data_IF_485482650684
#
_entry.id   IF_485482650684
#
_cell.length_a   1.000
_cell.length_b   1.000
_cell.length_c   1.000
_cell.angle_alpha   90.00
_cell.angle_beta   90.00
_cell.angle_gamma   90.00
#
_symmetry.space_group_name_H-M   'P 1'
#
loop_
_entity.id
_entity.type
_entity.pdbx_description
1 polymer ?
#
# COMPACT_ATOMS: atom_id res chain seq x y z
N UNK A 1 24.77 -2.16 16.27
CA UNK A 1 24.26 -1.54 14.50
C UNK A 1 22.92 -0.40 14.79
N UNK A 2 23.42 0.47 13.79
CA UNK A 2 22.94 1.39 13.52
C UNK A 2 22.14 1.43 12.48
N UNK A 3 20.74 0.90 12.07
CA UNK A 3 20.05 0.01 11.50
C UNK A 3 19.05 -0.30 12.07
N UNK A 4 17.51 -0.41 11.37
CA UNK A 4 16.56 -1.27 11.91
C UNK A 4 15.41 -0.79 11.14
N UNK A 5 14.39 -2.23 11.46
CA UNK A 5 13.05 -2.72 10.83
C UNK A 5 12.29 -1.68 11.38
N UNK A 6 11.22 -0.52 10.49
CA UNK A 6 10.34 0.02 11.74
C UNK A 6 8.37 -0.38 11.45
N UNK A 7 7.80 -0.87 12.28
CA UNK A 7 6.38 -0.83 12.42
C UNK A 7 5.79 0.37 12.78
N UNK A 8 4.24 0.37 12.75
CA UNK A 8 3.75 1.40 13.49
C UNK A 8 1.91 0.79 13.89
N UNK A 9 1.91 0.41 15.17
CA UNK A 9 0.35 0.01 15.40
C UNK A 9 -0.15 1.19 16.17
N UNK A 10 -1.12 1.85 15.14
CA UNK A 10 -2.47 2.01 15.89
C UNK A 10 -3.49 2.07 16.93
N UNK A 11 -3.88 0.68 16.54
CA UNK A 11 -4.94 0.01 17.43
C UNK A 11 -4.20 -1.41 17.84
N UNK A 12 -5.24 -2.10 19.04
CA UNK A 12 -4.65 -3.38 19.35
C UNK A 12 -4.64 -4.53 17.90
N UNK A 13 -5.39 -4.36 17.02
CA UNK A 13 -5.52 -5.53 15.65
C UNK A 13 -3.81 -4.94 14.79
N UNK A 14 -3.59 -3.91 15.07
CA UNK A 14 -2.36 -3.50 14.46
C UNK A 14 -0.87 -4.19 15.52
N UNK A 15 -1.25 -3.69 16.56
CA UNK A 15 -0.31 -4.83 17.91
C UNK A 15 -0.24 -6.41 16.94
N UNK A 16 -0.89 -7.15 17.26
CA UNK A 16 -1.02 -8.31 17.22
C UNK A 16 -0.50 -8.80 15.32
N UNK A 17 -0.79 -7.81 14.06
CA UNK A 17 0.22 -7.38 13.18
C UNK A 17 1.45 -7.18 13.34
N UNK A 18 2.00 -6.15 14.32
CA UNK A 18 3.42 -5.77 14.53
C UNK A 18 3.87 -6.95 15.23
N UNK A 19 3.50 -7.72 16.33
CA UNK A 19 4.37 -8.46 16.85
C UNK A 19 4.33 -9.78 15.85
N UNK A 20 3.52 -10.13 14.53
CA UNK A 20 3.75 -11.00 13.79
C UNK A 20 5.14 -10.36 12.64
N UNK A 21 5.19 -9.12 12.53
CA UNK A 21 6.31 -8.77 11.95
C UNK A 21 7.67 -9.07 12.38
N UNK A 22 7.67 -8.49 14.33
CA UNK A 22 8.58 -8.44 14.98
C UNK A 22 9.01 -10.37 15.19
N UNK A 23 8.09 -11.09 14.80
CA UNK A 23 8.35 -12.43 15.44
C UNK A 23 9.07 -13.07 13.96
N UNK A 24 7.98 -12.90 12.38
CA UNK A 24 9.00 -13.16 11.80
C UNK A 24 10.82 -12.84 11.50
N UNK A 25 11.01 -11.50 11.78
CA UNK A 25 12.08 -10.80 11.06
C UNK A 25 12.98 -11.48 12.34
N UNK A 26 12.62 -12.07 13.62
CA UNK A 26 13.24 -12.74 14.63
C UNK A 26 13.78 -13.82 14.21
N UNK A 27 13.01 -14.95 13.84
CA UNK A 27 12.59 -16.21 13.31
C UNK A 27 14.01 -16.24 11.91
N UNK A 28 13.65 -15.50 10.98
CA UNK A 28 14.17 -15.71 9.79
C UNK A 28 15.97 -14.85 10.28
N UNK A 29 16.52 -14.17 11.19
CA UNK A 29 17.62 -13.94 11.91
C UNK A 29 17.79 -12.55 11.26
N UNK A 30 16.94 -11.90 11.34
CA UNK A 30 17.44 -10.04 10.99
C UNK A 30 18.71 -10.17 11.71
N UNK A 31 19.92 -9.30 11.65
CA UNK A 31 20.80 -8.93 12.42
C UNK A 31 20.30 -7.12 12.69
N UNK A 32 19.17 -6.86 12.27
CA UNK A 32 18.88 -5.46 12.62
C UNK A 32 18.59 -4.96 13.51
N UNK A 33 18.34 -4.21 14.22
CA UNK A 33 17.19 -3.54 15.61
C UNK A 33 15.42 -3.71 15.29
N UNK A 34 14.98 -4.24 15.43
CA UNK A 34 13.71 -4.19 15.60
C UNK A 34 12.67 -2.70 16.38
N UNK A 35 12.28 -1.93 15.88
CA UNK A 35 11.55 -0.57 16.31
C UNK A 35 9.73 -0.90 15.50
N UNK A 36 8.89 -0.89 17.05
CA UNK A 36 7.88 -0.11 17.24
C UNK A 36 7.64 1.15 17.54
N UNK A 37 6.45 2.15 16.96
CA UNK A 37 5.91 3.22 16.81
C UNK A 37 4.65 2.81 17.18
N UNK A 38 4.21 3.37 18.32
CA UNK A 38 2.63 2.73 18.95
C UNK A 38 2.24 4.48 19.04
N UNK A 39 0.84 4.34 19.41
CA UNK A 39 0.08 5.45 19.34
C UNK A 39 -0.35 5.41 21.12
N UNK A 40 -0.74 6.38 21.64
CA UNK A 40 -0.90 6.74 23.13
C UNK A 40 -1.44 6.10 23.89
N UNK A 41 -2.66 5.33 23.16
CA UNK A 41 -4.28 4.84 23.12
C UNK A 41 -4.13 3.61 23.14
N UNK A 42 -2.55 2.46 22.80
CA UNK A 42 -2.48 1.43 23.11
C UNK A 42 -2.66 0.49 24.47
N UNK A 43 -3.31 -0.65 24.54
CA UNK A 43 -3.06 -1.14 26.13
C UNK A 43 -1.46 -1.31 26.70
N UNK A 44 -1.94 -1.23 28.18
CA UNK A 44 -0.01 -1.45 28.19
C UNK A 44 0.06 -3.19 28.36
N UNK A 45 -0.98 -3.74 28.25
CA UNK A 45 -0.66 -5.46 27.93
C UNK A 45 0.09 -5.31 26.70
N UNK A 46 -0.60 -4.83 25.55
CA UNK A 46 -0.29 -5.09 24.11
C UNK A 46 0.67 -4.41 23.86
N UNK A 47 1.66 -3.24 24.45
CA UNK A 47 2.62 -2.49 24.50
C UNK A 47 4.05 -3.63 25.26
N UNK A 48 3.49 -4.31 26.57
CA UNK A 48 4.33 -5.20 27.19
C UNK A 48 4.44 -6.88 26.67
N UNK A 49 3.78 -7.08 25.38
CA UNK A 49 4.09 -7.60 24.59
C UNK A 49 4.77 -7.65 23.41
N UNK A 50 4.61 -6.10 22.97
CA UNK A 50 5.52 -5.34 21.93
C UNK A 50 7.21 -5.82 22.43
N UNK A 51 7.16 -5.21 23.71
CA UNK A 51 8.50 -5.12 24.07
C UNK A 51 9.54 -6.68 24.47
N UNK A 52 8.33 -7.47 24.51
CA UNK A 52 9.18 -9.31 24.46
C UNK A 52 9.92 -9.18 23.00
N UNK A 53 9.43 -8.48 21.95
CA UNK A 53 9.81 -9.01 20.56
C UNK A 53 10.86 -7.83 20.18
N UNK A 54 10.35 -6.40 20.12
CA UNK A 54 11.36 -5.47 19.40
C UNK A 54 12.15 -4.71 20.96
N UNK A 55 13.03 -4.16 19.76
CA UNK A 55 14.33 -3.45 20.79
C UNK A 55 13.95 -2.39 21.40
N UNK A 56 13.13 -1.49 20.78
CA UNK A 56 12.67 -0.67 21.08
C UNK A 56 11.30 -0.22 20.57
N UNK A 57 10.38 -0.04 21.70
CA UNK A 57 8.74 0.50 21.78
C UNK A 57 8.45 2.14 22.06
N UNK A 58 8.36 2.72 20.92
CA UNK A 58 8.35 4.56 20.63
C UNK A 58 6.95 4.66 20.91
N UNK A 59 6.33 5.39 21.69
CA UNK A 59 5.13 5.76 22.12
C UNK A 59 5.05 7.34 21.28
N UNK A 60 4.28 7.47 20.09
CA UNK A 60 4.50 8.54 19.33
C UNK A 60 3.15 9.37 19.42
N UNK A 61 3.05 10.35 20.49
CA UNK A 61 2.08 11.13 20.72
C UNK A 61 1.93 12.36 19.87
N UNK A 62 0.59 12.61 18.85
CA UNK A 62 0.50 13.38 17.95
C UNK A 62 -0.03 14.71 18.90
N UNK A 63 -0.54 14.19 19.60
CA UNK A 63 -1.49 15.25 20.78
C UNK A 63 -0.28 16.03 21.49
N UNK A 64 0.74 15.65 21.96
CA UNK A 64 1.54 16.59 22.63
C UNK A 64 1.43 18.09 22.33
N UNK A 65 1.17 18.61 23.08
CA UNK A 65 1.47 20.15 22.80
C UNK A 65 2.34 20.85 21.90
N UNK A 66 3.69 20.46 21.26
CA UNK A 66 4.57 20.70 20.34
C UNK A 66 4.07 20.60 19.47
N UNK A 67 3.02 19.19 18.75
CA UNK A 67 2.74 18.80 17.72
C UNK A 67 1.46 18.64 17.47
N UNK A 68 0.27 19.32 18.81
CA UNK A 68 -0.85 20.09 18.62
C UNK A 68 -0.65 21.95 18.13
N UNK A 69 0.43 21.97 18.06
CA UNK A 69 0.64 23.36 17.37
C UNK A 69 1.00 23.31 16.33
N UNK A 70 1.46 21.70 15.47
CA UNK A 70 1.38 21.97 14.06
C UNK A 70 -0.11 21.00 13.16
N UNK A 71 -0.63 20.13 14.11
CA UNK A 71 -2.03 19.14 14.08
C UNK A 71 -2.89 20.57 13.53
N UNK A 72 -3.11 20.88 14.60
CA UNK A 72 -4.28 22.26 14.72
C UNK A 72 -3.95 23.03 13.54
N UNK A 73 -3.11 23.30 13.04
CA UNK A 73 -2.85 24.04 11.74
C UNK A 73 -2.93 23.18 10.27
N UNK A 74 -3.09 21.69 10.74
CA UNK A 74 -3.05 21.05 9.33
C UNK A 74 -4.57 21.34 8.95
N UNK A 75 -5.54 21.10 9.73
CA UNK A 75 -6.56 21.59 8.94
C UNK A 75 -7.92 20.01 8.77
N UNK A 76 -7.11 18.85 9.07
CA UNK A 76 -7.08 17.83 8.54
C UNK A 76 -6.99 16.42 9.42
N UNK A 77 -7.99 16.38 10.45
CA UNK A 77 -7.98 15.27 11.03
C UNK A 77 -8.20 14.15 10.22
N UNK A 78 -8.63 14.05 9.44
CA UNK A 78 -8.75 12.36 8.80
C UNK A 78 -7.11 12.03 8.20
N UNK A 79 -5.70 12.64 8.41
CA UNK A 79 -4.39 12.39 8.04
C UNK A 79 -4.05 12.05 9.59
N UNK A 80 -5.05 11.67 10.48
CA UNK A 80 -4.13 11.26 11.71
C UNK A 80 -3.12 10.14 12.01
N UNK A 81 -3.30 9.21 10.95
CA UNK A 81 -2.63 7.88 11.24
C UNK A 81 -1.58 8.07 9.84
N UNK A 82 -1.81 8.71 9.19
CA UNK A 82 -0.59 8.91 8.12
C UNK A 82 0.40 9.89 8.40
N UNK A 83 0.16 10.84 9.72
CA UNK A 83 0.89 11.49 10.29
C UNK A 83 2.41 10.65 11.24
N UNK A 84 1.44 10.18 11.83
CA UNK A 84 2.05 9.04 12.96
C UNK A 84 2.73 8.55 12.27
N UNK A 85 2.86 7.88 10.73
CA UNK A 85 3.45 6.83 10.21
C UNK A 85 4.99 7.91 9.54
N UNK A 86 4.82 9.15 9.33
CA UNK A 86 5.81 10.08 9.03
C UNK A 86 6.63 10.05 10.36
N UNK A 87 5.96 10.02 11.39
CA UNK A 87 7.79 10.03 12.61
C UNK A 87 8.44 8.77 12.25
N UNK A 88 8.68 7.80 11.62
CA UNK A 88 9.45 7.29 11.27
C UNK A 88 10.78 8.21 10.95
N UNK A 89 10.53 8.94 9.86
CA UNK A 89 11.98 10.04 10.26
C UNK A 89 12.52 10.46 10.77
N UNK A 90 11.97 10.69 12.33
CA UNK A 90 12.53 11.37 13.09
C UNK A 90 13.36 10.72 14.29
N UNK A 91 13.39 9.09 14.07
CA UNK A 91 14.38 8.00 14.49
C UNK A 91 15.97 8.29 14.12
N UNK A 92 16.33 9.70 14.14
CA UNK A 92 17.80 10.07 14.20
C UNK A 92 18.97 8.79 14.69
N UNK A 93 18.91 8.10 15.71
CA UNK A 93 19.45 7.34 16.15
C UNK A 93 19.75 6.22 14.83
N UNK A 94 18.62 6.09 14.18
CA UNK A 94 19.38 4.99 12.98
C UNK A 94 20.08 5.89 11.58
N UNK A 95 20.76 5.18 10.82
CA UNK A 95 21.67 6.16 9.83
C UNK A 95 20.61 5.35 8.67
N UNK A 96 19.55 4.47 8.59
CA UNK A 96 19.21 3.83 7.71
C UNK A 96 18.11 2.73 8.42
N UNK A 97 16.70 3.11 8.14
CA UNK A 97 15.46 1.98 8.48
C UNK A 97 14.86 1.08 7.09
N UNK A 98 14.56 0.35 7.61
CA UNK A 98 12.70 -0.22 6.31
C UNK A 98 12.06 -0.15 7.20
N UNK A 99 10.73 0.73 6.52
CA UNK A 99 9.48 0.75 7.29
C UNK A 99 8.50 -0.46 7.01
N UNK A 100 8.03 -1.12 7.63
CA UNK A 100 6.94 -2.45 6.91
C UNK A 100 6.14 -2.13 7.75
N UNK A 101 4.61 -2.25 6.93
CA UNK A 101 3.33 -2.20 7.58
C UNK A 101 2.78 -3.20 8.32
N UNK A 102 2.21 -3.31 9.91
CA UNK A 102 2.13 -4.03 10.73
C UNK A 102 0.96 -5.43 10.08
N UNK A 103 0.47 -4.71 8.51
CA UNK A 103 -0.20 -6.20 7.73
C UNK A 103 0.75 -6.86 7.00
N UNK A 104 2.32 -6.76 7.10
CA UNK A 104 2.69 -7.14 6.11
C UNK A 104 2.94 -9.17 7.14
N UNK A 105 3.72 -9.83 6.22
CA UNK A 105 4.65 -10.97 6.90
C UNK A 105 5.42 -11.42 6.09
N UNK A 106 7.04 -11.31 6.84
CA UNK A 106 8.47 -11.91 6.32
C UNK A 106 8.26 -12.73 5.97
N UNK A 107 8.48 -13.72 5.03
CA UNK A 107 8.89 -15.23 4.92
C UNK A 107 9.99 -15.43 4.73
N UNK A 108 11.00 -14.67 4.39
CA UNK A 108 12.57 -14.86 4.89
C UNK A 108 13.72 -14.09 5.21
N UNK A 109 14.93 -14.07 5.70
CA UNK A 109 15.69 -12.79 5.50
C UNK A 109 15.85 -11.78 4.41
N UNK A 110 15.63 -10.25 4.93
CA UNK A 110 15.63 -9.04 4.47
C UNK A 110 16.60 -8.47 3.99
N UNK A 111 17.33 -9.20 5.40
CA UNK A 111 18.41 -7.43 5.78
C UNK A 111 19.43 -6.79 4.40
N UNK A 112 19.11 -7.60 3.18
CA UNK A 112 19.93 -6.91 1.95
C UNK A 112 18.89 -5.84 1.54
N UNK A 113 17.74 -5.22 2.33
CA UNK A 113 17.31 -3.73 2.37
C UNK A 113 17.84 -2.87 2.43
N UNK A 114 19.01 -3.07 3.24
CA UNK A 114 19.68 -1.81 3.75
C UNK A 114 20.44 -1.52 2.69
N UNK A 115 20.95 -2.32 1.77
CA UNK A 115 21.71 -1.94 0.78
C UNK A 115 21.44 -0.62 -0.09
N UNK A 116 20.19 -1.03 -0.30
CA UNK A 116 19.28 0.41 -0.71
C UNK A 116 19.21 1.60 -0.50
N UNK A 117 18.99 2.61 -1.29
CA UNK A 117 19.29 3.77 -0.87
C UNK A 117 17.52 4.90 -0.51
N UNK A 118 17.27 6.04 -0.10
CA UNK A 118 16.48 6.81 0.19
C UNK A 118 15.77 6.92 -0.42
N UNK A 119 14.58 6.98 -1.63
CA UNK A 119 13.45 6.19 -0.74
C UNK A 119 13.61 5.10 -2.18
N UNK A 120 13.79 3.55 -1.66
CA UNK A 120 13.40 2.51 -2.13
C UNK A 120 12.27 1.80 -1.66
N UNK A 121 11.26 1.51 -2.86
CA UNK A 121 10.09 0.91 -2.16
C UNK A 121 9.42 0.31 -3.70
N UNK A 122 8.48 -0.81 -3.36
CA UNK A 122 7.99 -1.71 -4.70
C UNK A 122 6.81 -1.00 -5.27
N UNK A 123 6.50 -1.24 -6.38
CA UNK A 123 5.58 -0.68 -7.78
C UNK A 123 4.48 -1.45 -6.87
N UNK A 124 3.15 -0.05 -6.83
CA UNK A 124 1.56 -0.95 -6.49
C UNK A 124 1.34 -1.50 -7.62
N UNK A 125 0.16 -2.23 -7.07
CA UNK A 125 -0.12 -3.31 -8.30
C UNK A 125 -1.31 -2.49 -8.93
N UNK A 126 -1.98 -1.30 -8.15
CA UNK A 126 -3.33 -0.29 -8.85
C UNK A 126 -2.57 0.19 -10.05
N UNK A 127 -1.45 1.04 -9.31
CA UNK A 127 -1.18 2.32 -10.42
C UNK A 127 0.51 2.12 -10.05
N UNK A 128 1.31 1.56 -11.49
CA UNK A 128 2.54 0.94 -10.87
C UNK A 128 3.28 1.86 -11.63
N UNK A 129 3.00 3.50 -11.74
CA UNK A 129 4.22 4.36 -11.76
C UNK A 129 4.14 5.33 -9.89
N UNK A 130 3.11 4.70 -9.29
CA UNK A 130 3.27 4.77 -7.75
C UNK A 130 3.90 3.64 -7.26
N UNK A 131 4.95 4.48 -6.37
CA UNK A 131 5.19 2.81 -4.92
C UNK A 131 4.12 2.76 -3.97
N UNK A 132 4.37 1.38 -3.58
CA UNK A 132 3.21 1.08 -2.41
C UNK A 132 3.99 1.38 -1.27
N UNK A 133 3.82 1.93 -0.27
CA UNK A 133 3.71 2.34 0.71
C UNK A 133 3.67 1.52 1.82
N UNK A 134 3.55 0.35 1.79
CA UNK A 134 4.05 -0.51 3.31
C UNK A 134 5.35 -1.05 3.55
N UNK A 135 5.86 -0.91 2.17
CA UNK A 135 7.79 -1.60 2.02
C UNK A 135 8.00 -0.21 1.80
N UNK A 136 9.04 0.06 2.08
CA UNK A 136 10.03 1.09 2.12
C UNK A 136 11.78 1.13 2.98
N UNK A 137 12.44 1.56 2.01
CA UNK A 137 13.56 1.68 3.09
C UNK A 137 14.11 3.36 2.93
N UNK A 138 14.43 4.34 3.86
CA UNK A 138 14.74 5.38 4.08
C UNK A 138 15.69 5.75 4.95
N UNK A 139 15.73 7.08 5.15
CA UNK A 139 16.97 7.42 5.83
C UNK A 139 16.36 8.36 6.95
N UNK A 140 16.30 8.12 8.29
CA UNK A 140 16.33 9.24 9.01
C UNK A 140 16.62 10.25 9.32
N UNK A 141 15.75 11.36 8.84
CA UNK A 141 15.82 12.85 9.08
C UNK A 141 14.97 13.74 9.73
N UNK A 142 15.37 15.06 10.28
CA UNK A 142 14.42 16.13 10.84
C UNK A 142 14.62 17.01 9.77
N UNK A 143 15.33 16.98 8.86
CA UNK A 143 14.77 17.76 8.09
C UNK A 143 14.11 17.57 6.73
N UNK A 144 13.98 16.03 6.63
CA UNK A 144 13.00 15.42 5.43
C UNK A 144 11.26 14.96 6.08
N UNK A 145 11.55 14.86 7.85
CA UNK A 145 10.56 14.61 8.72
C UNK A 145 9.70 16.17 8.70
N UNK A 146 9.96 17.10 8.46
CA UNK A 146 9.87 18.87 8.46
C UNK A 146 9.25 19.07 6.73
N UNK A 147 10.05 18.39 5.88
CA UNK A 147 9.63 18.61 4.46
C UNK A 147 8.60 17.80 4.44
N UNK A 148 7.92 16.75 4.97
CA UNK A 148 7.06 15.72 4.59
C UNK A 148 6.06 16.25 5.02
N UNK A 149 5.82 16.95 6.52
CA UNK A 149 5.04 17.34 6.70
C UNK A 149 4.35 18.74 6.51
N UNK A 150 5.39 19.76 5.96
CA UNK A 150 5.53 20.78 4.93
C UNK A 150 4.31 20.74 3.64
N UNK A 151 4.81 19.69 3.22
CA UNK A 151 4.06 19.17 1.98
C UNK A 151 2.62 19.08 2.10
N UNK A 152 2.59 17.88 3.05
CA UNK A 152 1.50 17.21 3.25
C UNK A 152 0.91 18.35 4.15
N UNK A 153 1.04 19.40 4.83
CA UNK A 153 -0.15 20.52 4.57
C UNK A 153 -0.11 20.96 3.57
N UNK A 154 0.69 21.41 2.44
CA UNK A 154 0.34 22.39 1.61
C UNK A 154 -0.50 21.50 0.15
N UNK A 155 -0.44 20.28 0.32
CA UNK A 155 -0.60 19.66 -1.33
C UNK A 155 -1.43 18.64 -0.73
N UNK A 156 -1.83 18.16 0.89
CA UNK A 156 -2.20 16.92 1.19
C UNK A 156 -2.22 15.36 1.13
N UNK A 157 -2.87 14.50 0.83
CA UNK A 157 -3.01 13.47 0.08
C UNK A 157 -3.79 13.23 -1.17
N UNK A 158 -3.21 12.75 -2.13
CA UNK A 158 -4.63 12.28 -3.22
C UNK A 158 -5.32 11.07 -3.05
N UNK A 159 -4.97 10.21 -2.24
CA UNK A 159 -5.79 8.91 -1.53
C UNK A 159 -5.99 9.26 -0.12
N UNK A 160 -6.02 10.09 0.28
CA UNK A 160 -6.57 10.36 1.72
C UNK A 160 -5.12 9.34 2.99
N UNK A 161 -4.25 9.14 2.53
CA UNK A 161 -3.27 8.25 3.57
C UNK A 161 -2.01 8.49 2.80
N UNK A 162 -1.15 7.72 3.81
CA UNK A 162 0.35 8.06 3.84
C UNK A 162 1.19 7.78 2.29
N UNK A 163 0.42 6.93 1.49
CA UNK A 163 0.63 6.54 0.22
C UNK A 163 1.00 7.82 -1.11
N UNK A 164 -0.22 8.25 -0.93
CA UNK A 164 -0.50 9.96 -1.60
C UNK A 164 0.38 10.86 -1.45
N UNK A 165 0.80 11.09 -0.01
CA UNK A 165 2.11 12.29 0.60
C UNK A 165 3.35 11.72 0.43
N UNK A 166 3.62 10.43 0.12
CA UNK A 166 5.09 9.49 0.11
C UNK A 166 4.87 9.76 -1.51
N UNK A 167 4.31 9.48 -2.27
CA UNK A 167 4.16 9.61 -3.97
C UNK A 167 4.45 10.90 -4.50
N UNK A 168 3.49 11.63 -3.73
CA UNK A 168 3.88 13.26 -4.29
C UNK A 168 5.20 13.66 -3.98
N UNK A 169 5.70 13.55 -2.74
CA UNK A 169 6.90 14.22 -2.15
C UNK A 169 8.20 13.44 -2.68
N UNK A 170 8.16 11.74 -2.89
CA UNK A 170 8.85 11.33 -3.26
C UNK A 170 8.71 11.08 -4.95
N UNK A 171 8.17 11.85 -6.14
CA UNK A 171 7.62 11.98 -7.00
C UNK A 171 8.14 11.71 -7.96
N UNK A 172 9.66 11.57 -8.42
CA UNK A 172 10.56 10.97 -9.50
C UNK A 172 11.24 9.43 -9.23
N UNK A 173 10.44 8.68 -7.92
CA UNK A 173 11.00 7.62 -7.90
C UNK A 173 10.33 6.31 -9.19
N UNK A 174 9.29 6.94 -10.21
CA UNK A 174 8.96 6.17 -11.28
C UNK A 174 9.96 6.27 -11.96
N UNK A 175 11.13 7.33 -12.65
CA UNK A 175 11.26 7.79 -13.62
C UNK A 175 13.34 7.53 -13.31
N UNK A 176 13.39 7.95 -12.23
CA UNK A 176 15.22 8.51 -11.88
C UNK A 176 15.61 7.60 -11.63
N UNK A 177 15.74 5.97 -10.98
CA UNK A 177 16.56 5.51 -10.37
C UNK A 177 16.28 3.63 -10.44
N UNK A 178 16.56 2.68 -11.26
CA UNK A 178 15.46 1.57 -11.09
C UNK A 178 16.36 0.83 -10.12
N UNK A 179 17.15 1.37 -9.31
CA UNK A 179 17.74 0.78 -8.07
C UNK A 179 17.05 0.82 -6.69
N UNK A 180 15.93 2.10 -7.05
CA UNK A 180 15.33 2.53 -6.16
C UNK A 180 13.39 1.68 -6.41
N UNK A 181 13.61 0.92 -7.38
CA UNK A 181 12.35 -0.22 -7.53
C UNK A 181 12.60 -1.24 -6.77
N UNK A 182 12.46 -1.45 -5.73
CA UNK A 182 12.39 -2.79 -5.04
C UNK A 182 11.44 -3.77 -5.86
N UNK A 183 12.21 -5.14 -6.07
CA UNK A 183 11.52 -5.78 -7.14
C UNK A 183 9.96 -6.26 -5.98
N UNK A 184 8.87 -6.62 -6.78
CA UNK A 184 7.53 -6.83 -6.24
C UNK A 184 7.23 -7.57 -4.88
N UNK A 185 8.27 -8.94 -4.96
CA UNK A 185 8.36 -9.88 -3.81
C UNK A 185 8.82 -9.18 -2.64
N UNK A 186 9.00 -8.22 -2.72
CA UNK A 186 9.54 -7.70 -1.28
C UNK A 186 8.81 -6.69 -0.87
N UNK A 187 7.78 -6.64 -1.59
CA UNK A 187 5.96 -6.05 -1.01
C UNK A 187 4.98 -6.89 -1.95
N UNK A 188 4.89 -7.93 -1.96
CA UNK A 188 3.49 -8.99 -3.15
C UNK A 188 2.65 -8.49 -2.11
N UNK A 189 1.95 -7.89 -2.52
CA UNK A 189 -0.34 -7.64 -2.77
C UNK A 189 -0.43 -8.70 -2.59
N UNK A 190 -1.67 -9.19 -1.71
CA UNK A 190 -1.93 -10.44 -1.96
C UNK A 190 -2.99 -9.90 -3.15
N UNK A 191 -3.47 -8.83 -3.50
CA UNK A 191 -4.12 -9.11 -4.23
C UNK A 191 -4.14 -9.32 -5.62
N UNK A 192 -2.61 -9.39 -5.91
CA UNK A 192 -2.31 -10.11 -6.90
C UNK A 192 -2.22 -11.57 -6.86
N UNK A 193 -2.16 -11.92 -5.90
CA UNK A 193 -3.17 -13.68 -6.13
C UNK A 193 -4.23 -14.01 -7.00
N UNK A 194 -5.46 -13.20 -6.93
CA UNK A 194 -6.04 -12.91 -7.77
C UNK A 194 -6.26 -12.61 -8.61
N UNK A 195 -5.64 -11.17 -9.08
CA UNK A 195 -5.80 -10.30 -10.56
C UNK A 195 -4.96 -10.31 -11.30
N UNK A 196 -3.63 -11.62 -11.02
CA UNK A 196 -2.40 -11.67 -12.22
C UNK A 196 -2.17 -13.12 -11.80
N UNK A 197 -3.42 -13.78 -11.55
CA UNK A 197 -2.82 -15.59 -11.14
C UNK A 197 -1.96 -15.94 -11.83
N UNK A 198 -2.10 -16.18 -13.03
CA UNK A 198 -0.40 -16.60 -13.93
C UNK A 198 1.07 -16.12 -13.73
N UNK A 199 0.54 -14.94 -12.95
CA UNK A 199 2.48 -14.36 -12.83
C UNK A 199 2.33 -14.74 -11.46
N UNK A 200 1.60 -14.72 -10.34
CA UNK A 200 1.48 -15.12 -8.58
C UNK A 200 2.00 -16.63 -8.68
N UNK A 201 1.60 -17.90 -9.81
CA UNK A 201 2.10 -18.60 -10.27
C UNK A 201 3.56 -19.24 -10.95
N UNK A 202 3.65 -18.31 -11.33
CA UNK A 202 5.04 -18.38 -12.50
C UNK A 202 6.18 -18.06 -11.13
N UNK A 203 5.83 -16.80 -10.81
CA UNK A 203 6.64 -15.78 -9.28
C UNK A 203 6.80 -15.82 -8.47
N UNK A 204 5.34 -16.53 -7.74
CA UNK A 204 4.74 -16.08 -6.43
C UNK A 204 5.85 -16.61 -5.02
N UNK A 205 6.63 -18.03 -5.21
CA UNK A 205 6.97 -19.11 -5.04
C UNK A 205 8.28 -17.94 -4.03
N UNK A 206 9.14 -16.57 -4.63
CA UNK A 206 9.56 -16.42 -4.57
C UNK A 206 9.00 -15.14 -3.63
N UNK A 207 8.24 -15.00 -3.36
CA UNK A 207 7.52 -14.15 -1.98
C UNK A 207 8.61 -14.02 -1.09
N UNK A 208 8.69 -12.82 -0.73
CA UNK A 208 10.18 -12.46 0.77
C UNK A 208 9.35 -11.88 2.03
N UNK A 209 8.24 -10.88 1.50
CA UNK A 209 7.71 -10.30 2.09
C UNK A 209 5.71 -9.85 1.30
N UNK A 210 4.59 -10.70 1.82
CA UNK A 210 3.62 -10.69 1.62
C UNK A 210 2.62 -9.09 2.46
N UNK A 211 1.91 -8.91 1.33
CA UNK A 211 1.36 -7.77 2.13
C UNK A 211 -0.06 -7.41 2.32
N UNK A 212 -1.08 -7.94 2.89
CA UNK A 212 -2.43 -8.02 3.10
C UNK A 212 -3.42 -6.54 3.14
N UNK A 213 -3.44 -5.94 1.77
CA UNK A 213 -3.94 -5.09 1.56
C UNK A 213 -5.14 -5.00 1.66
N UNK A 214 -6.02 -4.49 1.66
CA UNK A 214 -7.63 -4.41 1.60
C UNK A 214 -8.40 -4.17 2.85
N UNK A 215 -9.33 -4.25 3.58
CA UNK A 215 -10.16 -4.12 4.61
C UNK A 215 -10.06 -5.08 5.65
N UNK A 216 -9.82 -6.65 5.01
CA UNK A 216 -10.22 -7.80 5.98
C UNK A 216 -8.33 -8.01 6.05
N UNK A 217 -7.94 -7.42 7.23
CA UNK A 217 -6.70 -7.83 8.06
C UNK A 217 -6.95 -9.54 8.35
N UNK A 218 -5.66 -10.05 8.45
CA UNK A 218 -5.39 -11.62 9.01
C UNK A 218 -5.91 -11.65 10.03
N UNK A 219 -6.03 -10.48 11.54
CA UNK A 219 -6.65 -10.91 12.51
C UNK A 219 -8.03 -10.72 12.79
N UNK A 220 -8.65 -10.53 11.34
CA UNK A 220 -10.41 -10.32 11.01
C UNK A 220 -11.08 -11.67 11.02
N UNK A 221 -9.96 -12.55 10.42
CA UNK A 221 -10.18 -13.41 9.56
C UNK A 221 -9.90 -15.11 10.74
N UNK A 222 -10.74 -15.68 11.19
CA UNK A 222 -11.19 -16.00 12.22
C UNK A 222 -9.62 -17.81 11.42
N UNK A 223 -9.17 -17.85 13.14
CA UNK A 223 -8.21 -19.02 12.44
C UNK A 223 -8.66 -20.36 12.61
N UNK A 224 -8.56 -20.86 11.57
CA UNK A 224 -8.86 -22.06 11.02
C UNK A 224 -7.96 -23.13 11.49
N UNK A 225 -8.20 -23.87 12.32
CA UNK A 225 -7.61 -25.47 12.43
C UNK A 225 -7.45 -26.46 11.01
N UNK A 226 -6.70 -26.28 10.16
CA UNK A 226 -7.21 -27.29 8.89
C UNK A 226 -5.56 -28.06 9.23
N UNK A 227 -6.41 -29.04 8.94
CA UNK A 227 -5.13 -30.62 9.56
C UNK A 227 -4.77 -30.10 7.91
N UNK A 228 -3.41 -30.73 7.65
CA UNK A 228 -2.82 -30.41 6.70
C UNK A 228 -2.87 -31.57 5.73
N UNK A 229 -4.42 -31.76 5.63
CA UNK A 229 -4.33 -33.18 4.88
C UNK A 229 -5.30 -33.20 3.23
N UNK A 230 -5.31 -32.11 2.69
CA UNK A 230 -5.33 -32.06 1.47
C UNK A 230 -4.74 -30.44 0.73
N UNK A 231 -3.69 -30.86 -0.40
CA UNK A 231 -3.75 -29.85 -0.87
C UNK A 231 -4.65 -29.23 -2.08
N UNK A 232 -5.58 -27.95 -1.86
CA UNK A 232 -6.42 -27.73 -2.71
C UNK A 232 -5.83 -27.27 -4.08
N UNK A 233 -6.53 -27.36 -4.82
CA UNK A 233 -5.90 -27.19 -6.60
C UNK A 233 -5.30 -25.58 -6.70
N UNK A 234 -4.78 -24.90 -7.11
CA UNK A 234 -3.79 -23.71 -7.12
C UNK A 234 -4.89 -22.63 -7.16
N UNK A 235 -6.24 -22.19 -6.82
CA UNK A 235 -6.85 -21.12 -7.14
C UNK A 235 -6.81 -19.90 -5.77
N UNK A 236 -7.07 -19.16 -6.36
CA UNK A 236 -7.08 -17.50 -5.27
C UNK A 236 -7.23 -17.96 -4.21
N UNK A 237 -8.56 -18.62 -4.05
CA UNK A 237 -8.82 -18.63 -2.38
C UNK A 237 -7.89 -19.25 -1.63
N UNK A 238 -7.60 -20.50 -1.64
CA UNK A 238 -6.41 -21.24 -1.12
C UNK A 238 -5.20 -20.92 -0.99
N UNK A 239 -4.61 -19.93 -2.04
CA UNK A 239 -3.34 -19.27 -1.74
C UNK A 239 -3.36 -18.36 -0.59
N UNK A 240 -4.43 -17.47 -0.60
CA UNK A 240 -4.90 -16.63 0.19
C UNK A 240 -4.67 -17.02 1.56
N UNK A 241 -5.46 -18.32 1.55
CA UNK A 241 -5.79 -19.16 3.22
C UNK A 241 -4.43 -19.91 3.37
N UNK A 242 -3.52 -20.16 2.65
CA UNK A 242 -2.31 -20.04 2.78
C UNK A 242 -1.29 -19.16 3.77
N UNK A 243 -1.37 -17.77 2.82
CA UNK A 243 -0.57 -16.48 4.17
C UNK A 243 -1.29 -16.45 5.26
N UNK A 244 -2.81 -16.68 5.32
CA UNK A 244 -3.55 -16.42 6.65
C UNK A 244 -3.16 -16.88 7.46
N UNK A 245 -2.72 -18.46 6.94
CA UNK A 245 -2.44 -19.67 8.14
C UNK A 245 -1.23 -19.54 9.18
N UNK A 246 0.04 -19.16 7.16
CA UNK A 246 1.53 -19.16 8.05
C UNK A 246 0.97 -16.94 9.07
N UNK A 247 0.25 -16.35 9.09
CA UNK A 247 0.11 -15.20 9.60
C UNK A 247 -0.29 -15.78 11.42
N UNK A 248 -1.32 -16.92 11.16
CA UNK A 248 -1.57 -17.24 12.22
C UNK A 248 -0.73 -17.92 13.21
N UNK A 249 -0.44 -18.82 12.11
CA UNK A 249 0.87 -19.74 12.93
C UNK A 249 2.14 -19.58 13.64
N UNK A 250 2.60 -18.15 13.00
CA UNK A 250 3.68 -17.25 13.45
C UNK A 250 2.95 -16.18 14.96
N UNK A 251 2.25 -15.74 15.44
CA UNK A 251 1.16 -15.29 16.02
C UNK A 251 1.07 -15.89 17.12
N UNK A 252 0.56 -17.21 17.24
CA UNK A 252 0.71 -18.25 18.20
C UNK A 252 2.37 -19.00 18.38
N UNK A 253 3.36 -18.56 17.80
CA UNK A 253 4.28 -19.62 18.03
C UNK A 253 4.66 -18.29 19.31
N UNK A 254 5.32 -19.85 19.94
CA UNK A 254 5.87 -19.45 21.07
C UNK A 254 7.54 -18.61 20.69
N UNK A 255 7.88 -17.22 21.55
CA UNK A 255 8.99 -16.74 21.42
C UNK A 255 9.79 -17.61 22.64
N UNK A 256 10.80 -18.71 21.93
CA UNK A 256 11.89 -19.10 23.17
C UNK A 256 12.77 -17.81 23.64
N UNK A 257 12.15 -17.15 24.61
CA UNK A 257 13.03 -16.58 25.19
C UNK A 257 13.10 -17.13 26.78
N UNK A 258 14.43 -18.06 27.18
CA UNK A 258 14.79 -17.89 28.39
C UNK A 258 15.88 -19.20 28.30
N UNK A 259 16.95 -18.90 28.32
CA UNK A 259 18.19 -19.02 29.40
C UNK A 259 18.96 -20.60 28.99
N UNK A 260 20.00 -20.77 28.36
CA UNK A 260 21.08 -21.72 29.23
C UNK A 260 21.04 -22.02 30.52
N UNK A 261 20.08 -23.06 30.93
CA UNK A 261 20.79 -23.51 32.03
C UNK A 261 20.50 -24.85 32.16
N UNK A 262 21.24 -25.95 32.23
CA UNK A 262 21.47 -27.09 32.17
C UNK A 262 21.02 -28.29 32.98
N UNK A 263 19.62 -28.47 32.64
CA UNK A 263 19.10 -30.05 33.23
C UNK A 263 19.11 -30.98 32.19
N UNK A 264 19.85 -32.21 32.14
CA UNK A 264 19.85 -33.60 31.54
C UNK A 264 18.31 -33.96 31.73
N UNK A 265 17.75 -34.40 31.16
CA UNK A 265 16.66 -35.83 31.28
C UNK A 265 15.95 -35.85 30.01
N UNK A 266 15.78 -37.22 29.75
CA UNK A 266 15.66 -38.15 28.46
C UNK A 266 14.64 -37.94 27.77
N UNK A 267 14.59 -38.50 26.35
CA UNK A 267 13.44 -39.06 25.66
C UNK A 267 12.23 -38.18 25.78
N UNK A 268 12.35 -37.55 23.82
CA UNK A 268 11.29 -37.47 23.31
C UNK A 268 11.53 -37.39 22.07
N UNK A 269 10.33 -38.31 21.10
CA UNK A 269 10.75 -38.81 19.68
C UNK A 269 10.89 -37.25 18.71
N UNK A 270 11.54 -37.33 17.99
CA UNK A 270 12.04 -35.80 17.27
C UNK A 270 10.70 -36.16 16.30
N UNK A 271 10.03 -34.33 16.54
CA UNK A 271 8.95 -34.16 15.38
C UNK A 271 9.89 -34.39 14.25
N UNK A 272 8.83 -35.19 12.95
CA UNK A 272 9.86 -34.47 11.68
C UNK A 272 9.86 -33.70 11.59
N UNK A 273 11.02 -32.67 10.70
CA UNK A 273 10.96 -31.20 10.42
C UNK A 273 10.40 -31.73 8.76
N UNK A 274 9.20 -30.92 8.55
CA UNK A 274 8.36 -30.98 7.40
C UNK A 274 9.34 -29.47 6.63
N UNK A 275 10.25 -30.25 5.87
CA UNK A 275 10.83 -30.47 4.90
C UNK A 275 10.00 -29.85 3.89
N UNK A 276 9.22 -28.37 4.07
CA UNK A 276 8.31 -27.78 2.79
C UNK A 276 9.14 -26.72 2.72
N UNK A 277 9.80 -26.37 1.28
CA UNK A 277 10.80 -25.78 0.48
C UNK A 277 12.55 -25.74 0.50
N UNK A 278 12.83 -27.07 0.18
CA UNK A 278 14.18 -27.53 -0.31
C UNK A 278 13.98 -28.51 -1.07
N UNK A 279 13.71 -27.97 -2.67
CA UNK A 279 14.61 -28.71 -3.63
C UNK A 279 15.05 -27.64 -4.62
N UNK A 280 15.59 -27.63 -5.12
CA UNK A 280 17.26 -28.28 -4.94
C UNK A 280 18.50 -27.49 -5.40
N UNK A 281 19.95 -27.63 -5.20
CA UNK A 281 20.63 -27.21 -5.39
C UNK A 281 20.85 -27.39 -7.11
N UNK A 282 20.70 -25.84 -7.63
CA UNK A 282 21.00 -26.16 -8.99
C UNK A 282 22.53 -25.62 -9.52
N UNK A 283 23.32 -27.01 -9.22
CA UNK A 283 24.08 -27.63 -9.69
C UNK A 283 24.85 -26.49 -11.22
N UNK A 284 25.49 -25.81 -10.35
CA UNK A 284 26.32 -24.39 -11.39
C UNK A 284 27.11 -25.85 -12.37
N UNK A 285 26.45 -25.68 -13.49
CA UNK A 285 26.93 -26.41 -14.54
C UNK A 285 27.01 -25.01 -15.82
N UNK A 286 28.68 -24.41 -15.29
CA UNK A 286 29.42 -23.58 -16.14
C UNK A 286 28.74 -24.57 -17.20
N UNK A 287 28.49 -23.85 -18.32
CA UNK A 287 28.23 -24.66 -20.03
C UNK A 287 29.86 -23.73 -20.53
N UNK A 288 30.84 -24.55 -20.41
CA UNK A 288 31.85 -24.19 -21.15
C UNK A 288 31.29 -23.97 -22.47
N UNK A 289 31.41 -22.47 -22.94
CA UNK A 289 31.85 -22.59 -24.82
C UNK A 289 32.98 -23.10 -25.06
N UNK A 290 32.52 -23.72 -26.26
CA UNK A 290 33.24 -24.55 -27.23
C UNK A 290 34.44 -23.27 -27.63
N UNK A 291 35.70 -23.32 -26.51
CA UNK A 291 36.58 -22.13 -27.55
C UNK A 291 37.14 -22.52 -28.83
N UNK A 292 36.64 -21.59 -29.36
CA UNK A 292 37.07 -21.51 -31.44
C UNK A 292 37.76 -20.55 -31.06
N UNK A 293 39.30 -21.13 -32.02
CA UNK A 293 40.30 -20.03 -31.94
C UNK A 293 40.11 -19.23 -32.84
N UNK A 294 40.69 -18.17 -32.99
CA UNK A 294 40.70 -16.85 -33.75
C UNK A 294 42.01 -17.27 -34.77
N UNK A 295 41.51 -17.11 -36.06
CA UNK A 295 42.91 -17.53 -37.38
C UNK A 295 43.37 -16.47 -37.30
N UNK A 296 44.97 -16.15 -37.33
CA UNK A 296 46.07 -15.35 -36.87
C UNK A 296 46.30 -14.27 -38.69
N UNK A 297 46.36 -12.98 -38.21
CA UNK A 297 46.47 -12.24 -39.77
C UNK A 297 47.70 -12.57 -40.17
N UNK A 298 48.19 -12.43 -41.62
CA UNK A 298 49.05 -12.77 -42.25
C UNK A 298 48.92 -11.64 -43.37
N UNK A 299 48.98 -10.93 -43.61
CA UNK A 299 49.37 -9.47 -44.91
C UNK A 299 50.07 -9.84 -46.20
N UNK A 300 50.02 -8.50 -47.38
CA UNK A 300 49.49 -8.46 -47.97
C UNK A 300 49.91 -8.67 -49.61
N UNK A 301 49.22 -8.84 -50.49
CA UNK A 301 48.79 -8.76 -51.79
C UNK A 301 48.18 -7.80 -52.94
N UNK A 302 47.81 -6.97 -53.40
CA UNK A 302 47.13 -6.72 -54.66
C UNK A 302 48.38 -6.30 -55.93
N UNK A 303 47.28 -5.97 -56.93
CA UNK A 303 46.46 -5.87 -57.92
C UNK A 303 46.76 -6.58 -59.14
N UNK A 304 45.45 -6.66 -59.73
CA UNK A 304 45.39 -5.55 -60.73
C UNK A 304 43.76 -5.59 -61.67
N UNK A 305 43.44 -4.66 -61.86
CA UNK A 305 41.98 -4.09 -62.54
C UNK A 305 42.82 -4.15 -64.10
N UNK A 306 41.59 -4.19 -65.36
CA UNK A 306 40.94 -3.13 -65.62
C UNK A 306 39.21 -3.65 -66.38
N UNK A 307 38.62 -2.57 -66.29
CA UNK A 307 37.63 -2.35 -67.88
C UNK A 307 36.02 -2.87 -67.85
N UNK A 308 35.72 -2.91 -68.37
CA UNK A 308 34.69 -1.25 -69.21
C UNK A 308 32.92 -0.58 -68.46
N UNK A 309 33.02 0.77 -68.43
CA UNK A 309 32.51 1.74 -69.52
C UNK A 309 31.29 0.69 -70.05
N UNK A 310 30.33 1.99 -70.20
CA UNK A 310 30.16 3.37 -70.55
C UNK A 310 28.45 3.49 -70.74
N UNK A 311 28.28 5.04 -70.02
CA UNK A 311 26.91 5.69 -70.24
C UNK A 311 25.88 5.76 -70.71
N UNK A 312 24.81 6.48 -71.00
CA UNK A 312 24.76 8.05 -71.31
C UNK A 312 23.39 8.09 -70.74
N UNK A 313 23.12 9.80 -70.23
CA UNK A 313 22.13 10.60 -70.30
C UNK A 313 21.21 11.04 -71.14
N UNK A 314 19.84 11.55 -70.71
CA UNK A 314 19.25 12.30 -71.77
C UNK A 314 17.96 12.66 -70.96
N UNK A 315 17.90 14.10 -71.27
CA UNK A 315 16.31 14.93 -70.56
C UNK A 315 15.38 15.07 -71.84
N UNK A 316 13.73 14.83 -71.47
CA UNK A 316 12.94 16.21 -72.13
C UNK A 316 11.58 16.45 -71.00
N UNK A 317 11.56 17.87 -71.53
CA UNK A 317 10.18 18.15 -70.47
C UNK A 317 8.76 17.93 -70.66
N UNK A 318 7.29 18.03 -70.38
CA UNK A 318 6.23 18.64 -70.36
C UNK A 318 5.52 19.30 -69.26
N UNK A 319 5.17 21.21 -69.17
CA UNK A 319 4.64 21.69 -68.76
C UNK A 319 3.06 21.63 -68.75
N UNK A 320 2.26 22.53 -67.79
CA UNK A 320 0.92 23.06 -67.42
C UNK A 320 0.17 22.32 -66.54
N UNK A 321 -0.54 23.00 -65.21
CA UNK A 321 -0.95 24.26 -65.29
C UNK A 321 -1.57 24.26 -63.85
N UNK A 322 -1.85 25.58 -63.13
CA UNK A 322 -2.36 26.00 -61.66
C UNK A 322 -3.56 25.84 -62.32
N UNK A 323 -4.49 26.42 -61.33
CA UNK A 323 -4.55 27.44 -59.96
C UNK A 323 -5.02 27.86 -58.33
N UNK A 324 -4.53 28.58 -57.82
CA UNK A 324 -4.60 28.74 -56.75
C UNK A 324 -5.58 29.67 -56.54
N UNK A 325 -6.46 29.37 -54.57
CA UNK A 325 -6.65 31.10 -54.54
C UNK A 325 -6.40 30.39 -52.68
N UNK A 326 -5.47 31.28 -51.84
CA UNK A 326 -5.55 32.32 -51.08
C UNK A 326 -5.49 31.96 -49.88
N UNK A 327 -5.19 32.45 -48.68
CA UNK A 327 -4.72 33.49 -48.27
C UNK A 327 -3.80 33.20 -46.96
N UNK A 328 -2.81 33.84 -46.49
CA UNK A 328 -2.03 34.35 -45.94
C UNK A 328 -1.30 34.39 -44.49
N UNK A 329 -0.15 34.57 -44.98
CA UNK A 329 1.53 33.75 -43.81
C UNK A 329 1.10 35.77 -43.08
N UNK A 330 1.80 35.42 -41.55
CA UNK A 330 2.52 36.24 -41.39
C UNK A 330 3.48 35.85 -39.88
N UNK A 331 4.64 36.40 -39.56
CA UNK A 331 5.21 36.03 -38.77
C UNK A 331 5.09 37.21 -37.82
N UNK A 332 6.10 36.15 -36.17
CA UNK A 332 6.42 36.51 -35.21
C UNK A 332 7.06 38.04 -35.15
N UNK A 333 6.86 38.78 -33.99
CA UNK A 333 7.11 39.76 -33.29
C UNK A 333 6.88 39.55 -31.80
N UNK A 334 8.34 40.22 -30.81
CA UNK A 334 8.12 40.44 -28.93
C UNK A 334 7.87 41.53 -28.91
N UNK A 335 7.04 41.30 -27.59
CA UNK A 335 7.37 42.45 -26.36
C UNK A 335 6.08 43.20 -26.64
N UNK A 336 4.87 42.57 -25.23
CA UNK A 336 4.80 43.86 -24.19
C UNK A 336 4.28 43.81 -22.82
N UNK A 337 4.48 43.89 -21.79
CA UNK A 337 3.60 43.67 -20.21
C UNK A 337 2.00 44.21 -20.44
N UNK A 338 1.51 43.57 -19.16
CA UNK A 338 0.61 44.38 -18.25
C UNK A 338 -0.89 43.71 -18.44
N UNK A 339 -1.22 43.51 -16.75
CA UNK A 339 -2.16 43.71 -16.42
C UNK A 339 -3.65 43.73 -16.73
N UNK A 340 -4.11 42.44 -15.52
CA UNK A 340 -5.71 42.25 -15.83
C UNK A 340 -6.42 43.15 -14.81
N UNK A 341 -7.40 44.20 -14.84
CA UNK A 341 -8.22 45.32 -14.27
C UNK A 341 -9.00 44.77 -13.56
N UNK A 342 -9.23 44.61 -12.18
CA UNK A 342 -10.69 44.43 -11.18
C UNK A 342 -11.51 45.13 -11.91
N UNK A 343 -13.13 44.86 -11.38
CA UNK A 343 -14.49 45.45 -11.79
C UNK A 343 -14.86 45.38 -10.55
N UNK A 344 -15.05 46.24 -9.77
CA UNK A 344 -16.65 46.76 -8.82
C UNK A 344 -17.58 47.13 -9.13
N UNK A 345 -18.29 46.81 -8.76
CA UNK A 345 -19.78 47.41 -8.80
C UNK A 345 -20.69 47.32 -7.46
N UNK A 346 -21.24 48.47 -7.07
CA UNK A 346 -21.77 49.35 -5.83
C UNK A 346 -22.99 48.47 -5.12
N UNK A 347 -23.62 48.92 -3.73
CA UNK A 347 -24.81 49.51 -2.93
C UNK A 347 -25.01 48.45 -2.24
N UNK A 348 -25.74 48.87 -0.98
CA UNK A 348 -26.24 50.50 -0.36
C UNK A 348 -26.00 49.83 1.16
N UNK A 349 -26.00 50.58 2.25
CA UNK A 349 -26.26 50.77 3.74
C UNK A 349 -27.61 51.58 4.12
N UNK A 350 -28.07 51.31 5.31
CA UNK A 350 -28.32 52.17 6.14
C UNK A 350 -27.96 51.96 7.87
N UNK A 351 -27.06 52.34 8.22
CA UNK A 351 -27.59 53.22 9.57
C UNK A 351 -28.80 52.92 10.67
N UNK A 352 -27.61 52.02 11.91
CA UNK A 352 -27.43 53.34 12.96
C UNK A 352 -28.68 53.96 14.02
N UNK A 353 -29.17 54.07 14.99
CA UNK A 353 -29.11 54.70 16.19
C UNK A 353 -29.91 53.67 17.69
N UNK A 354 -29.22 54.14 18.29
CA UNK A 354 -29.05 53.87 20.21
C UNK A 354 -30.59 53.61 20.91
N UNK A 355 -30.35 53.43 21.87
CA UNK A 355 -30.17 53.65 23.25
C UNK A 355 -30.07 52.29 24.20
N UNK A 356 -29.61 52.46 25.59
CA UNK A 356 -29.41 52.36 26.76
C UNK A 356 -30.91 51.77 27.73
N UNK A 357 -30.41 50.50 28.82
CA UNK A 357 -31.04 50.37 30.20
C UNK A 357 -31.65 49.59 30.69
N UNK A 358 -31.40 48.40 31.44
CA UNK A 358 -32.18 47.80 32.76
C UNK A 358 -32.88 46.89 32.85
N UNK A 359 -32.07 45.91 34.29
CA UNK A 359 -32.71 45.07 34.84
C UNK A 359 -34.31 44.78 34.62
N UNK A 360 -34.53 42.89 34.50
CA UNK A 360 -34.89 42.28 35.56
C UNK A 360 -35.29 40.87 35.58
N UNK A 361 -35.58 40.00 36.64
CA UNK A 361 -35.73 38.70 36.65
C UNK A 361 -37.02 38.30 36.46
N UNK A 362 -37.09 36.95 35.48
CA UNK A 362 -38.06 35.71 36.26
C UNK A 362 -37.99 34.30 35.76
N UNK A 363 -37.99 33.11 36.80
CA UNK A 363 -38.17 32.45 36.57
C UNK A 363 -39.33 31.62 35.68
N UNK A 364 -39.19 30.02 34.63
CA UNK A 364 -40.44 29.03 34.90
C UNK A 364 -39.65 28.27 34.42
N UNK A 365 -40.01 27.01 35.14
CA UNK A 365 -39.70 25.31 34.79
C UNK A 365 -40.47 24.90 33.57
N UNK A 366 -40.12 24.18 32.49
CA UNK A 366 -40.93 22.97 32.63
C UNK A 366 -40.55 21.55 32.49
N UNK A 367 -41.38 20.23 32.43
CA UNK A 367 -40.27 18.97 32.76
C UNK A 367 -41.07 18.28 31.70
N UNK A 368 -40.09 17.14 31.75
CA UNK A 368 -40.34 15.54 30.97
C UNK A 368 -41.55 14.71 31.14
N UNK A 369 -42.04 14.00 30.21
CA UNK A 369 -43.23 13.26 30.63
C UNK A 369 -42.41 11.58 30.90
N UNK A 370 -43.28 11.42 31.34
CA UNK A 370 -43.10 9.55 31.60
C UNK A 370 -42.96 8.25 30.55
N UNK A 371 -42.73 7.32 30.61
CA UNK A 371 -43.35 6.07 29.56
C UNK A 371 -44.46 5.59 30.16
N UNK A 372 -44.89 4.72 29.62
CA UNK A 372 -46.42 3.56 30.09
C UNK A 372 -45.52 2.39 29.16
N UNK A 373 -45.81 1.51 29.95
CA UNK A 373 -45.62 -0.20 29.47
C UNK A 373 -46.96 -0.71 29.21
N UNK A 374 -46.96 -0.97 27.97
CA UNK A 374 -47.56 -2.16 27.04
C UNK A 374 -47.12 -3.39 27.07
N UNK A 375 -47.39 -4.61 27.24
CA UNK A 375 -47.04 -5.89 27.38
C UNK A 375 -48.11 -6.55 25.73
N UNK A 376 -47.19 -7.12 25.19
CA UNK A 376 -47.83 -7.37 23.37
C UNK A 376 -46.71 -8.73 23.23
N UNK A 377 -47.80 -9.97 23.25
CA UNK A 377 -47.06 -11.52 22.64
C UNK A 377 -46.24 -10.89 21.12
N UNK A 378 -44.81 -11.77 21.68
CA UNK A 378 -43.37 -12.01 20.40
C UNK A 378 -43.25 -13.02 20.32
N UNK A 379 -43.64 -14.11 20.11
CA UNK A 379 -43.47 -15.36 18.84
C UNK A 379 -43.72 -15.74 18.04
N UNK A 380 -44.66 -15.34 17.27
CA UNK A 380 -45.16 -15.94 15.68
C UNK A 380 -44.41 -14.92 14.51
N UNK A 381 -44.07 -13.41 15.41
CA UNK A 381 -43.34 -12.91 14.10
C UNK A 381 -42.27 -12.61 14.12
N UNK A 382 -41.34 -13.36 14.82
CA UNK A 382 -39.70 -12.79 14.80
C UNK A 382 -38.89 -14.32 13.88
N UNK A 383 -39.93 -15.56 13.93
CA UNK A 383 -39.73 -16.46 13.04
C UNK A 383 -39.48 -16.38 11.67
N UNK A 384 -40.86 -15.81 11.21
CA UNK A 384 -41.25 -15.26 9.84
C UNK A 384 -40.23 -14.09 9.19
N UNK A 385 -39.86 -13.56 10.22
CA UNK A 385 -38.99 -12.36 9.47
C UNK A 385 -37.10 -13.24 9.46
N UNK A 386 -36.84 -13.78 10.06
CA UNK A 386 -35.48 -14.82 9.99
C UNK A 386 -35.33 -15.39 8.94
N UNK A 387 -36.55 -15.81 8.62
CA UNK A 387 -36.81 -17.10 7.55
C UNK A 387 -36.77 -16.51 6.36
N UNK A 388 -37.56 -14.88 6.03
CA UNK A 388 -37.49 -14.16 4.73
C UNK A 388 -35.47 -13.59 4.94
N UNK A 389 -35.16 -13.14 5.42
CA UNK A 389 -34.08 -12.78 6.22
C UNK A 389 -33.16 -13.64 5.53
N UNK A 390 -32.93 -15.35 5.62
CA UNK A 390 -32.05 -16.17 5.36
C UNK A 390 -32.20 -16.38 3.39
N UNK A 391 -33.23 -16.05 3.13
CA UNK A 391 -33.78 -16.28 1.68
C UNK A 391 -33.48 -15.20 0.85
N UNK A 392 -33.42 -13.96 1.65
CA UNK A 392 -33.16 -13.14 1.16
C UNK A 392 -31.23 -12.75 0.59
N UNK A 393 -30.66 -13.52 2.04
CA UNK A 393 -28.76 -13.61 1.93
C UNK A 393 -28.44 -15.06 1.06
N UNK A 394 -29.54 -15.83 0.91
CA UNK A 394 -29.06 -16.86 -0.39
C UNK A 394 -29.59 -16.52 -1.62
N UNK A 395 -30.46 -15.71 -2.06
CA UNK A 395 -30.68 -14.88 -3.46
C UNK A 395 -29.41 -13.80 -3.66
N UNK A 396 -29.15 -13.64 -2.40
CA UNK A 396 -27.81 -12.56 -2.67
C UNK A 396 -26.50 -13.36 -3.55
N UNK A 397 -26.20 -14.28 -2.27
CA UNK A 397 -25.17 -15.41 -2.78
C UNK A 397 -25.39 -15.99 -4.28
N UNK A 398 -26.33 -16.29 -4.56
CA UNK A 398 -26.61 -16.92 -6.04
C UNK A 398 -26.42 -15.88 -7.15
N UNK A 399 -26.74 -15.05 -6.84
CA UNK A 399 -26.62 -13.29 -8.11
C UNK A 399 -25.30 -13.47 -8.11
N UNK A 400 -24.49 -13.04 -6.90
CA UNK A 400 -23.11 -12.81 -7.04
C UNK A 400 -22.36 -13.99 -7.60
N UNK A 401 -22.89 -15.06 -7.13
CA UNK A 401 -22.28 -16.63 -7.94
C UNK A 401 -22.48 -16.20 -9.45
N UNK A 402 -23.81 -16.10 -10.14
CA UNK A 402 -23.93 -15.69 -11.80
C UNK A 402 -23.20 -14.73 -11.97
N UNK A 403 -22.75 -13.35 -10.98
CA UNK A 403 -21.84 -12.58 -11.67
C UNK A 403 -20.46 -12.91 -11.70
N UNK A 404 -19.70 -13.53 -11.22
CA UNK A 404 -18.39 -14.30 -10.82
C UNK A 404 -18.07 -15.49 -11.73
N UNK A 405 -19.41 -16.09 -12.17
CA UNK A 405 -19.20 -16.70 -13.78
C UNK A 405 -19.90 -16.23 -15.06
N UNK A 406 -19.91 -14.77 -15.20
CA UNK A 406 -20.13 -14.07 -16.04
C UNK A 406 -21.66 -13.58 -16.78
N UNK A 407 -22.94 -14.46 -16.02
CA UNK A 407 -24.02 -15.03 -16.35
C UNK A 407 -24.68 -13.93 -15.67
N UNK A 408 -24.31 -12.62 -15.65
CA UNK A 408 -24.98 -11.31 -15.56
C UNK A 408 -26.19 -10.95 -16.01
N UNK A 409 -27.36 -10.48 -15.85
CA UNK A 409 -28.56 -10.28 -16.39
C UNK A 409 -28.53 -8.48 -16.62
N UNK A 410 -28.35 -8.55 -17.58
CA UNK A 410 -27.93 -6.89 -17.94
C UNK A 410 -29.46 -6.44 -18.30
N UNK A 411 -30.65 -7.37 -18.49
CA UNK A 411 -32.17 -6.84 -19.11
C UNK A 411 -32.88 -6.68 -17.40
N UNK A 412 -32.46 -7.18 -16.50
CA UNK A 412 -33.30 -7.38 -15.74
C UNK A 412 -32.81 -6.89 -14.16
N UNK A 413 -32.40 -7.95 -13.31
CA UNK A 413 -32.05 -7.89 -11.74
C UNK A 413 -30.73 -6.65 -12.03
N UNK A 414 -29.92 -6.76 -12.83
CA UNK A 414 -28.39 -6.18 -13.52
C UNK A 414 -28.55 -5.18 -14.08
N UNK A 415 -29.57 -4.68 -14.32
CA UNK A 415 -29.75 -3.69 -15.25
C UNK A 415 -29.25 -2.61 -15.12
N UNK A 416 -28.50 -1.34 -15.60
CA UNK A 416 -28.01 0.08 -15.19
C UNK A 416 -28.85 0.58 -14.93
N UNK A 417 -30.08 0.91 -15.24
CA UNK A 417 -31.20 1.48 -14.94
C UNK A 417 -31.44 1.06 -12.96
N UNK A 418 -31.43 -0.15 -12.76
CA UNK A 418 -31.35 -0.79 -11.40
C UNK A 418 -30.12 -0.70 -10.88
N UNK A 419 -28.69 -0.39 -11.24
CA UNK A 419 -27.57 -0.33 -10.61
C UNK A 419 -28.13 1.27 -10.06
N UNK A 420 -27.73 2.07 -11.63
CA UNK A 420 -28.20 3.65 -11.16
C UNK A 420 -29.05 3.94 -9.99
N UNK A 421 -30.22 3.69 -9.92
CA UNK A 421 -30.88 3.65 -9.21
C UNK A 421 -30.59 4.00 -7.02
N UNK A 422 -29.84 2.24 -7.02
CA UNK A 422 -28.79 1.79 -5.77
C UNK A 422 -27.79 2.86 -5.65
N UNK A 423 -27.07 3.64 -6.85
CA UNK A 423 -26.04 4.25 -6.61
C UNK A 423 -26.85 5.61 -5.89
N UNK A 424 -27.32 6.08 -6.55
CA UNK A 424 -27.98 7.73 -6.15
C UNK A 424 -28.50 7.25 -4.81
N UNK A 425 -29.50 6.42 -4.08
CA UNK A 425 -29.63 6.27 -2.76
C UNK A 425 -28.72 6.02 -1.93
N UNK A 426 -27.56 5.63 -1.76
CA UNK A 426 -26.52 5.53 -1.53
C UNK A 426 -25.67 7.34 -0.91
N UNK A 427 -25.82 7.68 -2.38
CA UNK A 427 -25.02 8.74 -2.30
C UNK A 427 -26.12 10.13 -1.97
N UNK A 428 -27.51 9.66 -1.83
CA UNK A 428 -28.57 10.85 -1.65
C UNK A 428 -28.30 11.05 0.05
#
# INVERSE_FOLDING_TARGET
ANQAFVTLATSEGYCMGSLVVGKCLRRHGTTRKLVVMVSPNISKEACLSLEDVFDEVIVVDLLDSRDRAHLFWLGRPDLGVTFTKLHCWTLTQYTKCVFLDADTLVLCNVDELFEREELSAAPDPGWPDCFNSGVFVFRPSLETHSRLLEHARMCGSFDGGDQGILNAFFSDWAIKDINKHLPFIYNLSVSAIYTYLPAFHKFGHQAKIVHFLGRNKPWHVPYKQQPFTEIPQWDSIGNLEKFVNLWWAEYYSHTKTQVIESHELQDAEPIEQLDILAAAPCSTHVATLPHRSPPSAASPTTPPHPHSCESASQAEDREEKIPSESLGKLTLDASSSSTCHQLEDKCSKPDVVSAEDSEDLEKSEHQEPQAEQKQEEVSGAEAASDTARMEALQENLENRKRWEEGRIDYLGKDAFENIRLKLDEFLS
#
